data_IF_658155803707
#
_entry.id   IF_658155803707
#
_cell.length_a   1.000
_cell.length_b   1.000
_cell.length_c   1.000
_cell.angle_alpha   90.00
_cell.angle_beta   90.00
_cell.angle_gamma   90.00
#
_symmetry.space_group_name_H-M   'P 1'
#
loop_
_entity.id
_entity.type
_entity.pdbx_description
1 polymer ?
#
# COMPACT_ATOMS: atom_id res chain seq x y z
N UNK A 1 -13.16 21.13 -19.15
CA UNK A 1 -13.87 20.15 -18.85
C UNK A 1 -13.22 18.93 -19.14
N UNK A 2 -12.65 18.01 -18.02
CA UNK A 2 -11.05 17.08 -18.07
C UNK A 2 -11.92 15.65 -18.25
N UNK A 3 -11.08 15.50 -19.25
CA UNK A 3 -11.44 14.04 -20.36
C UNK A 3 -11.32 12.64 -19.46
N UNK A 4 -12.99 12.34 -19.44
CA UNK A 4 -12.42 11.12 -18.44
C UNK A 4 -12.57 10.11 -19.86
N UNK A 5 -11.19 10.14 -20.28
CA UNK A 5 -10.89 8.80 -20.92
C UNK A 5 -11.34 7.30 -20.35
N UNK A 6 -12.19 6.87 -21.06
CA UNK A 6 -12.86 5.66 -20.25
C UNK A 6 -11.70 4.57 -20.82
N UNK A 7 -11.27 3.59 -19.59
CA UNK A 7 -9.83 3.09 -19.97
C UNK A 7 -10.88 1.60 -20.97
N UNK A 8 -9.66 1.09 -21.82
CA UNK A 8 -9.84 0.29 -22.67
C UNK A 8 -9.95 -1.03 -21.82
N UNK A 9 -10.51 -2.00 -22.25
CA UNK A 9 -10.51 -3.58 -21.87
C UNK A 9 -9.66 -4.11 -21.58
N UNK A 10 -7.98 -3.97 -22.59
CA UNK A 10 -6.94 -4.64 -22.06
C UNK A 10 -6.34 -3.71 -21.05
N UNK A 11 -6.55 -2.34 -21.33
CA UNK A 11 -6.05 -1.46 -19.66
C UNK A 11 -6.75 -1.79 -18.37
N UNK A 12 -7.75 -2.17 -18.69
CA UNK A 12 -8.81 -2.65 -17.36
C UNK A 12 -7.95 -3.69 -16.82
N UNK A 13 -7.74 -4.98 -18.22
CA UNK A 13 -7.12 -6.38 -17.18
C UNK A 13 -5.98 -6.20 -17.32
N UNK A 14 -4.92 -5.15 -17.51
CA UNK A 14 -3.47 -5.08 -17.23
C UNK A 14 -3.70 -4.84 -15.31
N UNK A 15 -4.49 -3.69 -15.33
CA UNK A 15 -4.57 -3.02 -14.01
C UNK A 15 -4.96 -4.27 -12.66
N UNK A 16 -6.19 -5.36 -13.22
CA UNK A 16 -6.30 -6.10 -12.21
C UNK A 16 -4.88 -7.01 -11.92
N UNK A 17 -4.69 -7.33 -13.15
CA UNK A 17 -3.68 -8.30 -12.84
C UNK A 17 -2.62 -7.34 -12.29
N UNK A 18 -2.16 -6.71 -12.31
CA UNK A 18 -1.08 -6.19 -11.15
C UNK A 18 -1.81 -5.48 -10.40
N UNK A 19 -2.78 -4.74 -9.70
CA UNK A 19 -3.87 -5.21 -8.46
C UNK A 19 -3.68 -6.78 -7.74
N UNK A 20 -3.42 -7.87 -8.43
CA UNK A 20 -3.41 -8.63 -7.60
C UNK A 20 -1.79 -8.91 -7.26
N UNK A 21 -0.99 -8.81 -8.17
CA UNK A 21 0.48 -9.05 -7.47
C UNK A 21 0.77 -8.13 -6.28
N UNK A 22 0.23 -6.81 -6.32
CA UNK A 22 0.47 -5.37 -5.23
C UNK A 22 -0.29 -6.66 -3.77
N UNK A 23 -1.40 -6.73 -3.83
CA UNK A 23 -2.36 -7.54 -2.61
C UNK A 23 -1.50 -8.30 -2.28
N UNK A 24 -0.88 -9.19 -3.01
CA UNK A 24 -0.36 -10.22 -2.53
C UNK A 24 0.69 -10.12 -2.08
N UNK A 25 1.35 -8.59 -2.40
CA UNK A 25 3.13 -8.47 -1.90
C UNK A 25 3.00 -7.47 -0.30
N UNK A 26 3.87 -8.50 0.37
CA UNK A 26 3.74 -8.07 1.50
C UNK A 26 4.35 -6.79 2.13
N UNK A 27 3.99 -5.95 3.02
CA UNK A 27 4.04 -4.58 3.56
C UNK A 27 5.31 -4.92 4.36
N UNK A 28 6.59 -3.85 4.26
CA UNK A 28 8.16 -4.17 5.23
C UNK A 28 8.37 -4.05 6.14
N UNK A 29 7.05 -3.14 6.84
CA UNK A 29 6.74 -2.74 8.17
C UNK A 29 6.12 -3.89 8.86
N UNK A 30 4.80 -4.19 8.47
CA UNK A 30 4.73 -5.29 9.32
C UNK A 30 3.80 -6.78 9.10
N UNK A 31 4.96 -6.95 7.37
CA UNK A 31 4.93 -8.55 6.94
C UNK A 31 3.57 -8.76 6.50
N UNK A 32 2.57 -8.37 6.93
CA UNK A 32 1.22 -8.70 6.32
C UNK A 32 0.62 -8.19 4.88
N UNK A 33 -0.01 -9.22 4.09
CA UNK A 33 -0.30 -8.66 2.29
C UNK A 33 -0.82 -7.08 2.44
N UNK A 34 -0.46 -6.69 1.61
CA UNK A 34 -1.42 -5.32 0.95
C UNK A 34 -2.72 -5.35 1.22
N UNK A 35 -3.23 -6.65 0.54
CA UNK A 35 -3.98 -6.88 0.07
C UNK A 35 -5.58 -5.47 -0.89
N UNK A 36 -6.49 -5.69 0.43
CA UNK A 36 -7.41 -4.00 -0.35
C UNK A 36 -7.09 -2.81 0.16
N UNK A 37 -6.09 -2.64 0.90
CA UNK A 37 -5.61 -1.72 1.57
C UNK A 37 -5.00 -0.75 1.29
N UNK A 38 -4.70 0.73 1.20
CA UNK A 38 -4.29 1.72 0.83
C UNK A 38 -2.93 1.70 1.14
N UNK A 39 -1.78 1.76 -0.09
CA UNK A 39 -0.70 1.60 -0.14
C UNK A 39 0.33 2.69 -0.64
N UNK A 40 1.27 2.65 -0.56
CA UNK A 40 2.28 3.17 -0.99
C UNK A 40 3.76 2.55 -1.65
N UNK A 41 4.22 2.88 -2.28
CA UNK A 41 5.93 2.40 -3.11
C UNK A 41 6.50 3.51 -3.16
N UNK A 42 8.05 2.61 -2.22
CA UNK A 42 8.87 3.59 -2.34
C UNK A 42 10.04 3.11 -2.31
N UNK A 43 11.68 3.03 -2.68
CA UNK A 43 12.32 2.43 -3.39
C UNK A 43 11.83 0.79 -3.68
N UNK A 44 10.88 0.77 -4.71
CA UNK A 44 10.67 -0.80 -5.11
C UNK A 44 9.93 -1.70 -4.23
N UNK A 45 9.49 -1.09 -2.67
CA UNK A 45 9.05 -1.55 -1.49
C UNK A 45 8.08 -1.36 -1.40
N UNK A 46 6.87 -1.78 -0.78
CA UNK A 46 5.36 -1.92 -0.12
C UNK A 46 5.12 -1.64 0.96
N UNK A 47 4.35 -0.82 0.90
CA UNK A 47 4.11 -0.43 2.55
C UNK A 47 2.60 -0.37 2.23
N UNK A 48 2.01 -0.61 3.57
CA UNK A 48 0.73 -0.11 4.06
C UNK A 48 0.48 1.48 4.42
N UNK A 49 -0.37 2.60 3.65
CA UNK A 49 -0.36 3.85 3.99
C UNK A 49 -0.41 3.92 5.64
N UNK A 50 -1.26 3.42 6.49
CA UNK A 50 -1.50 3.29 7.66
C UNK A 50 0.02 2.73 8.72
N UNK A 51 0.54 2.02 8.07
CA UNK A 51 2.17 1.66 8.49
C UNK A 51 3.20 2.58 8.78
N UNK A 52 3.40 3.48 7.48
CA UNK A 52 3.86 4.73 6.79
C UNK A 52 3.76 5.93 7.93
N UNK A 53 2.34 6.18 8.48
CA UNK A 53 2.37 6.74 9.14
C UNK A 53 3.15 6.93 10.79
N UNK A 54 3.99 7.72 10.83
CA UNK A 54 4.58 7.92 12.30
C UNK A 54 3.34 7.81 13.06
N UNK A 55 3.38 6.94 14.44
CA UNK A 55 2.81 7.02 15.41
C UNK A 55 3.08 8.41 15.95
N UNK A 56 1.42 9.28 15.74
CA UNK A 56 1.31 10.86 16.61
C UNK A 56 2.23 10.40 18.11
N UNK A 57 2.90 11.52 18.34
CA UNK A 57 3.68 11.16 19.49
C UNK A 57 3.23 10.31 21.24
N UNK A 58 1.91 10.47 21.06
CA UNK A 58 1.12 9.65 22.22
C UNK A 58 1.14 8.44 22.22
N UNK A 59 1.80 7.62 21.39
CA UNK A 59 2.35 5.63 21.38
C UNK A 59 3.48 5.94 22.41
N UNK A 60 4.45 6.66 22.58
CA UNK A 60 5.94 6.39 23.13
C UNK A 60 5.85 6.16 24.41
N UNK A 61 4.98 5.60 25.16
CA UNK A 61 5.03 5.36 26.79
C UNK A 61 4.94 4.00 27.36
N UNK A 62 5.49 2.98 25.90
CA UNK A 62 5.43 1.73 26.49
C UNK A 62 6.50 0.88 25.96
N UNK A 63 7.69 1.53 25.08
CA UNK A 63 8.87 0.35 24.75
C UNK A 63 9.77 0.74 25.49
N UNK A 64 9.49 -0.17 26.31
CA UNK A 64 11.04 -0.30 27.56
C UNK A 64 12.01 -1.37 26.73
N UNK A 65 12.99 -0.67 26.40
CA UNK A 65 14.48 -1.35 26.18
C UNK A 65 15.36 -1.83 26.79
N UNK A 66 15.24 -3.10 26.77
CA UNK A 66 15.84 -4.21 27.59
C UNK A 66 17.23 -4.60 27.18
#
# INVERSE_FOLDING_TARGET
>A
MTNSASMTWYQKHLYNETQKVIASTRCKICRKPIGENDYLSFEERYFHAHCLKRPTLEQYSTVKRR
#
